data_IF_797758367352
#
_entry.id   IF_797758367352
#
_cell.length_a   1.000
_cell.length_b   1.000
_cell.length_c   1.000
_cell.angle_alpha   90.00
_cell.angle_beta   90.00
_cell.angle_gamma   90.00
#
_symmetry.space_group_name_H-M   'P 1'
#
loop_
_entity.id
_entity.type
_entity.pdbx_description
1 polymer ?
#
# COMPACT_ATOMS: atom_id res chain seq x y z
N UNK A 1 3.99 -14.88 12.59
CA UNK A 1 4.49 -15.32 11.09
C UNK A 1 3.76 -15.01 9.94
N UNK A 2 2.76 -15.75 10.10
CA UNK A 2 1.71 -15.85 9.46
C UNK A 2 0.18 -14.84 8.94
N UNK A 3 -0.06 -14.22 10.13
CA UNK A 3 -1.00 -12.91 10.17
C UNK A 3 -0.40 -11.58 9.80
N UNK A 4 1.38 -11.81 9.61
CA UNK A 4 2.40 -10.72 9.39
C UNK A 4 1.96 -10.42 7.99
N UNK A 5 2.38 -11.87 7.55
CA UNK A 5 2.86 -12.08 5.56
C UNK A 5 1.41 -11.74 5.18
N UNK A 6 0.27 -12.16 6.04
CA UNK A 6 -0.64 -11.82 5.17
C UNK A 6 -1.34 -10.44 4.90
N UNK A 7 -1.00 -9.54 5.99
CA UNK A 7 -1.10 -8.19 6.24
C UNK A 7 -0.28 -7.15 5.11
N UNK A 8 0.91 -8.07 5.07
CA UNK A 8 1.92 -7.23 3.79
C UNK A 8 1.52 -8.04 2.74
N UNK A 9 1.00 -9.07 2.39
CA UNK A 9 0.42 -9.68 1.18
C UNK A 9 -1.25 -8.52 0.90
N UNK A 10 -1.89 -7.95 2.12
CA UNK A 10 -3.39 -7.37 1.25
C UNK A 10 -2.85 -5.98 1.47
N UNK A 11 -1.63 -5.39 2.30
CA UNK A 11 -0.56 -4.45 2.20
C UNK A 11 -0.46 -4.07 0.43
N UNK A 12 0.51 -5.08 0.01
CA UNK A 12 0.62 -4.75 -1.14
C UNK A 12 0.20 -5.18 -2.50
N UNK A 13 -1.09 -5.65 -2.46
CA UNK A 13 -2.30 -5.55 -3.43
C UNK A 13 -2.83 -3.72 -3.25
N UNK A 14 -3.28 -3.95 -2.21
CA UNK A 14 -4.11 -2.39 -1.86
C UNK A 14 -3.37 -1.42 -2.90
N UNK A 15 -2.07 -1.39 -1.93
CA UNK A 15 -1.12 -0.27 -2.74
C UNK A 15 -0.89 -0.43 -4.44
N UNK A 16 -0.73 -2.05 -4.70
CA UNK A 16 -0.65 -1.90 -6.06
C UNK A 16 -1.88 -1.38 -7.49
N UNK A 17 -3.34 -1.27 -6.74
CA UNK A 17 -4.66 -1.27 -6.69
C UNK A 17 -4.31 0.54 -6.94
N UNK A 18 -3.72 1.27 -5.89
CA UNK A 18 -4.14 2.54 -6.33
C UNK A 18 -3.28 3.12 -6.93
N UNK A 19 -2.12 2.98 -7.02
CA UNK A 19 -0.52 2.89 -8.16
C UNK A 19 -1.58 2.80 -9.58
N UNK A 20 -1.69 0.96 -9.69
CA UNK A 20 -2.44 0.90 -10.92
C UNK A 20 -1.29 0.74 -11.98
N UNK A 21 -1.74 1.40 -13.69
CA UNK A 21 -0.88 1.62 -14.57
C UNK A 21 0.16 2.71 -14.45
N UNK A 22 -0.06 3.39 -13.49
CA UNK A 22 0.55 4.77 -13.13
C UNK A 22 2.08 4.79 -12.89
N UNK A 23 2.43 3.12 -12.55
CA UNK A 23 3.76 3.01 -11.69
C UNK A 23 3.86 1.53 -11.26
N UNK A 24 5.16 1.69 -10.90
CA UNK A 24 5.65 0.80 -9.75
C UNK A 24 5.63 0.42 -8.63
N UNK A 25 5.28 -0.46 -7.91
CA UNK A 25 5.53 -0.89 -6.42
C UNK A 25 6.18 -2.30 -6.47
N UNK A 26 7.33 -1.72 -5.07
CA UNK A 26 8.33 -2.76 -5.16
C UNK A 26 8.47 -2.95 -3.42
N UNK A 27 8.50 -3.95 -3.03
CA UNK A 27 8.95 -4.00 -1.67
C UNK A 27 10.59 -4.43 -1.47
N UNK A 28 11.36 -3.47 -0.35
CA UNK A 28 12.74 -2.94 -0.31
C UNK A 28 12.90 -3.94 1.03
N UNK A 29 12.20 -4.38 1.91
CA UNK A 29 12.92 -5.10 3.33
C UNK A 29 11.26 -5.73 3.92
N UNK A 30 11.81 -5.88 4.97
CA UNK A 30 10.67 -6.95 5.58
C UNK A 30 8.93 -6.62 5.34
N UNK A 31 9.22 -4.86 6.09
CA UNK A 31 7.82 -4.40 5.83
C UNK A 31 7.96 -2.85 4.68
N UNK A 32 8.60 -2.60 4.78
CA UNK A 32 9.22 -1.40 3.94
C UNK A 32 9.10 -1.64 2.21
N UNK A 33 7.99 -0.54 1.61
CA UNK A 33 7.50 -0.54 0.11
C UNK A 33 7.99 0.82 -0.27
N UNK A 34 8.26 0.78 -1.54
CA UNK A 34 8.23 2.07 -2.45
C UNK A 34 7.70 1.76 -3.70
N UNK A 35 6.96 3.01 -3.94
CA UNK A 35 6.44 3.45 -5.03
C UNK A 35 7.03 4.41 -5.91
N UNK A 36 7.53 4.02 -7.50
CA UNK A 36 7.87 4.93 -8.24
C UNK A 36 7.05 5.22 -9.62
N UNK A 37 6.26 6.39 -9.89
CA UNK A 37 5.51 6.83 -10.78
C UNK A 37 6.31 8.01 -11.87
N UNK A 38 5.95 7.87 -12.57
CA UNK A 38 6.57 9.06 -13.55
C UNK A 38 5.54 10.32 -13.66
N UNK A 39 6.46 11.64 -13.44
CA UNK A 39 5.74 12.66 -12.67
C UNK A 39 6.35 13.68 -13.42
N UNK A 40 5.26 14.83 -13.63
CA UNK A 40 6.18 16.17 -14.50
C UNK A 40 6.20 16.85 -13.07
N UNK A 41 5.60 16.79 -12.12
CA UNK A 41 5.83 17.94 -10.67
C UNK A 41 5.30 17.22 -9.02
N UNK A 42 6.60 17.50 -8.39
CA UNK A 42 6.73 16.67 -7.33
C UNK A 42 5.37 16.43 -6.91
N UNK A 43 4.29 17.70 -6.48
CA UNK A 43 2.83 17.68 -6.13
C UNK A 43 2.32 16.27 -6.44
N UNK A 44 2.30 15.96 -7.61
CA UNK A 44 1.86 14.45 -8.09
C UNK A 44 1.96 13.38 -7.13
N UNK A 45 3.43 13.50 -6.91
CA UNK A 45 3.75 12.76 -5.97
C UNK A 45 3.14 12.43 -4.46
N UNK A 46 3.39 13.57 -4.02
CA UNK A 46 2.68 14.12 -3.00
C UNK A 46 1.09 13.49 -2.96
N UNK A 47 0.58 13.57 -3.61
CA UNK A 47 -0.96 13.53 -4.06
C UNK A 47 -1.26 12.06 -3.57
N UNK A 48 -0.02 11.13 -4.85
CA UNK A 48 0.07 9.97 -4.64
C UNK A 48 0.04 9.38 -3.32
N UNK A 49 1.61 9.59 -2.68
CA UNK A 49 1.55 9.29 -1.25
C UNK A 49 0.27 8.95 -0.51
N UNK A 50 -0.17 10.47 -0.46
CA UNK A 50 -1.52 10.69 0.65
C UNK A 50 -2.45 9.76 0.13
N UNK A 51 -2.94 9.40 -1.26
CA UNK A 51 -3.97 8.59 -1.57
C UNK A 51 -3.64 6.89 -1.26
N UNK A 52 -2.37 6.47 -1.05
CA UNK A 52 -1.62 5.50 -0.41
C UNK A 52 -2.25 5.31 0.86
N UNK A 53 -1.73 6.15 1.52
CA UNK A 53 -1.80 6.36 3.23
C UNK A 53 -3.04 6.46 3.62
N UNK A 54 -4.49 6.94 3.02
CA UNK A 54 -5.73 6.93 3.05
C UNK A 54 -6.15 5.79 2.60
N UNK A 55 -5.97 5.20 1.76
CA UNK A 55 -6.48 4.23 1.04
C UNK A 55 -6.28 2.99 2.38
N UNK A 56 -5.05 2.68 2.38
CA UNK A 56 -4.15 1.89 3.58
C UNK A 56 -5.11 2.03 4.99
N UNK A 57 -5.47 3.09 5.14
CA UNK A 57 -6.03 3.45 7.29
C UNK A 57 -7.77 3.14 6.76
N UNK A 58 -7.94 3.07 5.06
CA UNK A 58 -9.65 2.62 5.34
C UNK A 58 -10.11 1.14 5.20
N UNK A 59 -8.45 0.47 4.72
CA UNK A 59 -8.88 -1.03 4.66
C UNK A 59 -9.18 -1.74 6.07
N UNK A 60 -9.99 -2.08 6.73
CA UNK A 60 -9.97 -2.83 7.97
C UNK A 60 -9.27 -4.38 7.10
N UNK A 61 -8.75 -5.13 7.83
CA UNK A 61 -7.93 -6.41 7.32
C UNK A 61 -8.59 -7.35 8.71
N UNK A 62 -9.46 -8.54 7.45
CA UNK A 62 -9.97 -9.60 8.84
C UNK A 62 -9.13 -10.88 8.64
N UNK A 63 -8.57 -11.00 9.74
CA UNK A 63 -7.79 -12.27 10.56
C UNK A 63 -8.16 -13.03 11.18
N UNK A 64 -8.39 -14.34 11.15
CA UNK A 64 -9.17 -15.34 12.40
C UNK A 64 -10.32 -14.75 12.84
N UNK A 65 -11.64 -14.26 12.48
CA UNK A 65 -12.68 -13.37 12.38
C UNK A 65 -12.56 -12.08 12.89
N UNK A 66 -11.04 -11.72 13.53
CA UNK A 66 -11.07 -10.23 14.05
C UNK A 66 -10.68 -9.47 13.36
N UNK A 67 -11.30 -8.47 13.04
CA UNK A 67 -11.05 -7.28 12.57
C UNK A 67 -9.93 -5.98 12.83
N UNK A 68 -8.74 -6.14 12.21
CA UNK A 68 -7.72 -5.32 12.32
C UNK A 68 -7.48 -3.92 11.73
N UNK A 69 -6.94 -3.24 11.63
CA UNK A 69 -6.80 -1.92 11.02
C UNK A 69 -5.48 -1.54 10.48
N UNK A 70 -5.15 -1.37 9.58
CA UNK A 70 -3.92 -0.94 8.93
C UNK A 70 -3.75 0.93 9.47
#
# INVERSE_FOLDING_TARGET
HECGDKVLSVFARHIQKIVGDKGLVARMGGEEFAVAVPSVNPVDGLLMAEKIRKGVELQPFTWQQKTLYL
#
